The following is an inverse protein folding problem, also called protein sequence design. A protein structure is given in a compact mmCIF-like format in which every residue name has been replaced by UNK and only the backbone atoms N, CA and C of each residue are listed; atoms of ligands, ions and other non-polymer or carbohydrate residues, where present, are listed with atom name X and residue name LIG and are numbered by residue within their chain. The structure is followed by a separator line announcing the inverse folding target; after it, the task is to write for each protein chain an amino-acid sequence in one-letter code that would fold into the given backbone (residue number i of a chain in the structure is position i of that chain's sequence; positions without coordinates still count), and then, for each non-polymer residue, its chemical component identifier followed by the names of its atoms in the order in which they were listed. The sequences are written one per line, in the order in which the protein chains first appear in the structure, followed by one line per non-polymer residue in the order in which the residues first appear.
data_IF_533650077354
#
_entry.id   IF_533650077354
#
_cell.length_a   1.000
_cell.length_b   1.000
_cell.length_c   1.000
_cell.angle_alpha   90.00
_cell.angle_beta   90.00
_cell.angle_gamma   90.00
#
_symmetry.space_group_name_H-M   'P 1'
#
loop_
_entity.id
_entity.type
_entity.pdbx_description
1 polymer ?
#
# COMPACT_ATOMS: atom_id res chain seq x y z
N UNK A 1 -4.15 -38.77 -20.17
CA UNK A 1 -4.67 -37.53 -20.94
C UNK A 1 -5.04 -36.71 -19.38
N UNK A 2 -4.45 -35.35 -19.04
CA UNK A 2 -4.00 -34.73 -17.83
C UNK A 2 -5.11 -33.82 -18.22
N UNK A 3 -6.45 -34.39 -17.65
CA UNK A 3 -6.90 -32.73 -17.01
C UNK A 3 -6.40 -32.00 -16.55
N UNK A 4 -6.18 -30.99 -16.67
CA UNK A 4 -5.38 -29.66 -16.56
C UNK A 4 -6.74 -29.31 -15.46
N UNK A 5 -6.25 -28.98 -14.43
CA UNK A 5 -7.71 -28.13 -13.48
C UNK A 5 -7.83 -26.69 -13.57
N UNK A 6 -8.61 -26.60 -14.70
CA UNK A 6 -7.95 -24.72 -14.81
C UNK A 6 -9.01 -24.47 -13.87
N UNK A 7 -9.00 -23.01 -13.03
CA UNK A 7 -10.06 -22.25 -12.36
C UNK A 7 -9.27 -22.21 -10.86
N UNK A 8 -8.21 -22.42 -10.66
CA UNK A 8 -7.52 -22.17 -9.33
C UNK A 8 -6.82 -20.76 -9.42
N UNK A 9 -6.98 -19.39 -9.30
CA UNK A 9 -6.34 -18.42 -9.44
C UNK A 9 -5.48 -18.40 -8.48
N UNK A 10 -3.79 -18.15 -8.68
CA UNK A 10 -2.84 -18.27 -7.46
C UNK A 10 -2.92 -17.69 -5.94
N UNK A 11 -3.09 -18.11 -5.29
CA UNK A 11 -2.56 -17.43 -3.99
C UNK A 11 -1.72 -16.66 -3.27
N UNK A 12 -1.89 -15.27 -3.43
CA UNK A 12 -0.71 -14.23 -3.26
C UNK A 12 -0.54 -13.74 -1.60
N UNK A 13 0.30 -13.64 -1.42
CA UNK A 13 0.84 -13.41 0.11
C UNK A 13 1.69 -12.30 -0.23
N UNK A 14 1.13 -11.32 0.59
CA UNK A 14 2.19 -9.54 0.47
C UNK A 14 3.41 -10.08 1.40
N UNK A 15 3.89 -8.51 1.80
CA UNK A 15 5.53 -8.61 2.71
C UNK A 15 4.74 -8.13 4.42
N UNK A 16 6.28 -7.90 4.79
CA UNK A 16 6.09 -7.52 6.12
C UNK A 16 6.11 -6.16 5.82
N UNK A 17 5.28 -5.09 7.22
CA UNK A 17 5.15 -3.75 6.74
C UNK A 17 6.82 -2.83 6.88
N UNK A 18 6.69 -2.33 6.29
CA UNK A 18 7.90 -0.78 6.40
C UNK A 18 7.85 0.02 7.39
N UNK A 19 8.38 0.01 8.56
CA UNK A 19 8.15 1.14 9.82
C UNK A 19 9.34 1.20 10.15
N UNK A 20 9.71 2.35 10.78
CA UNK A 20 10.31 3.33 11.69
C UNK A 20 10.16 3.23 13.07
N UNK A 21 10.70 4.34 14.11
CA UNK A 21 10.90 4.20 14.92
C UNK A 21 10.18 5.23 15.54
N UNK A 22 9.77 6.35 14.76
CA UNK A 22 8.60 7.10 15.08
C UNK A 22 7.70 7.46 13.51
N UNK A 23 6.72 6.52 13.56
CA UNK A 23 6.11 6.81 12.37
C UNK A 23 4.51 7.79 12.57
N UNK A 24 3.92 8.88 12.08
CA UNK A 24 3.01 9.26 11.92
C UNK A 24 1.80 9.05 11.19
N UNK A 25 2.19 8.58 9.80
CA UNK A 25 1.15 7.82 8.82
C UNK A 25 1.66 6.79 8.12
N UNK A 26 0.14 5.95 8.29
CA UNK A 26 0.65 4.73 7.41
C UNK A 26 -0.16 4.64 6.46
N UNK A 27 1.03 4.67 4.99
CA UNK A 27 0.31 4.00 3.84
C UNK A 27 -0.09 2.78 3.39
N UNK A 28 -1.00 2.57 3.38
CA UNK A 28 -1.45 1.50 2.75
C UNK A 28 -1.87 1.33 1.34
N UNK A 29 -1.37 0.42 0.92
CA UNK A 29 -1.36 -0.54 -0.78
C UNK A 29 -2.99 -1.52 -0.28
N UNK A 30 -2.77 -2.37 -1.85
CA UNK A 30 -3.98 -3.31 -1.57
C UNK A 30 -3.40 -4.80 -1.29
N UNK A 31 -2.55 -5.26 -2.51
CA UNK A 31 -2.09 -6.50 -2.73
C UNK A 31 -0.63 -5.80 -3.70
N UNK A 32 0.46 -6.39 -3.23
CA UNK A 32 1.60 -6.41 -4.24
C UNK A 32 1.25 -6.63 -5.56
N UNK A 33 1.91 -6.10 -6.68
CA UNK A 33 1.43 -6.44 -7.91
C UNK A 33 2.66 -7.44 -8.19
N UNK A 34 2.46 -8.60 -9.15
CA UNK A 34 3.39 -9.61 -9.79
C UNK A 34 5.09 -9.19 -9.54
N UNK A 35 5.31 -8.06 -10.18
CA UNK A 35 6.83 -7.97 -10.14
C UNK A 35 7.05 -7.67 -9.20
N UNK A 36 5.94 -6.80 -8.05
CA UNK A 36 6.88 -6.54 -6.26
C UNK A 36 6.85 -7.88 -5.65
N UNK A 37 5.83 -8.78 -5.86
CA UNK A 37 6.02 -10.60 -5.24
C UNK A 37 7.32 -11.13 -5.71
N UNK A 38 7.76 -10.68 -7.40
CA UNK A 38 8.81 -11.54 -7.77
C UNK A 38 10.23 -11.09 -7.19
N UNK A 39 10.04 -9.86 -6.93
CA UNK A 39 11.57 -8.54 -6.64
C UNK A 39 11.62 -8.61 -5.47
N UNK A 40 10.39 -9.27 -4.74
CA UNK A 40 10.28 -8.91 -2.93
C UNK A 40 10.33 -7.34 -2.42
N UNK A 41 10.02 -6.54 -3.69
CA UNK A 41 10.03 -4.80 -3.03
C UNK A 41 8.91 -4.56 -3.52
N UNK A 42 8.47 -3.27 -2.28
CA UNK A 42 7.29 -2.48 -2.74
C UNK A 42 7.58 -1.69 -3.93
N UNK A 43 6.22 -1.40 -4.84
CA UNK A 43 6.05 -0.92 -6.25
C UNK A 43 7.62 -1.17 -7.07
N UNK A 44 7.85 -1.99 -7.13
CA UNK A 44 8.87 -2.49 -8.03
C UNK A 44 8.96 -2.15 -9.34
N UNK A 45 6.99 -2.49 -10.20
CA UNK A 45 7.27 -1.83 -11.55
C UNK A 45 7.41 -0.52 -11.74
N UNK A 46 8.64 -0.44 -12.75
CA UNK A 46 8.49 1.18 -13.10
C UNK A 46 7.94 2.14 -13.76
N UNK A 47 6.67 1.75 -13.64
CA UNK A 47 5.80 2.71 -14.25
C UNK A 47 4.91 3.23 -12.98
N UNK A 48 5.19 2.49 -12.25
CA UNK A 48 4.14 2.94 -10.78
C UNK A 48 4.95 3.86 -10.44
N UNK A 49 3.96 5.00 -9.97
CA UNK A 49 4.60 6.33 -9.71
C UNK A 49 4.60 6.75 -8.27
N UNK A 50 4.64 5.90 -7.25
CA UNK A 50 4.60 5.64 -6.17
C UNK A 50 6.07 5.79 -5.50
N UNK A 51 7.18 5.82 -5.94
CA UNK A 51 8.63 6.05 -6.04
C UNK A 51 9.17 7.01 -6.12
N UNK A 52 8.59 7.90 -7.45
CA UNK A 52 8.38 9.08 -7.61
C UNK A 52 8.21 10.23 -7.00
N UNK A 53 7.11 10.24 -6.90
CA UNK A 53 6.02 10.55 -5.66
C UNK A 53 6.52 10.88 -4.82
N UNK A 54 7.06 9.62 -3.82
CA UNK A 54 8.22 9.54 -2.35
C UNK A 54 9.30 10.41 -2.49
N UNK A 55 10.30 10.30 -3.56
CA UNK A 55 11.15 10.89 -3.84
C UNK A 55 10.71 12.74 -3.81
N UNK A 56 9.97 12.90 -4.18
CA UNK A 56 9.81 14.29 -4.16
C UNK A 56 9.73 14.55 -2.82
N UNK A 57 8.51 13.79 -2.00
CA UNK A 57 7.96 14.28 -0.69
C UNK A 57 9.24 14.10 0.47
N UNK A 58 10.18 13.00 -0.11
CA UNK A 58 10.97 12.57 0.65
C UNK A 58 12.31 13.11 1.05
N UNK A 59 12.36 13.90 0.08
CA UNK A 59 13.98 14.75 -1.06
C UNK A 59 14.92 13.56 -1.10
N UNK A 60 14.57 12.31 -1.72
CA UNK A 60 15.85 11.59 -2.43
C UNK A 60 15.95 11.60 -3.49
N UNK A 61 16.50 11.18 -4.43
CA UNK A 61 17.35 11.19 -5.81
C UNK A 61 16.11 10.19 -6.26
N UNK A 62 15.74 10.55 -7.55
CA UNK A 62 14.49 9.46 -8.42
C UNK A 62 15.13 7.78 -8.39
N UNK A 63 16.99 7.85 -8.49
CA UNK A 63 17.77 6.69 -8.85
C UNK A 63 17.98 6.07 -7.68
N UNK A 64 17.41 6.34 -6.56
CA UNK A 64 18.58 5.90 -5.39
C UNK A 64 18.12 4.52 -5.38
N UNK A 65 18.58 3.22 -4.75
CA UNK A 65 18.67 2.03 -4.41
C UNK A 65 17.70 2.12 -3.19
N UNK A 66 16.83 0.82 -3.27
CA UNK A 66 15.87 0.63 -2.84
C UNK A 66 16.05 0.62 -1.34
N UNK A 67 17.19 0.57 -0.70
CA UNK A 67 17.29 0.39 0.78
C UNK A 67 17.18 1.91 1.28
N UNK A 68 18.24 2.59 0.42
CA UNK A 68 17.86 4.34 0.63
C UNK A 68 16.58 4.88 0.40
N UNK A 69 15.43 4.27 -0.19
CA UNK A 69 14.16 4.50 -0.24
C UNK A 69 13.17 4.11 0.56
N UNK A 70 13.49 3.13 1.57
CA UNK A 70 13.38 2.76 2.55
C UNK A 70 13.49 3.89 3.81
N UNK A 71 14.86 4.10 3.95
CA UNK A 71 15.56 4.79 5.15
C UNK A 71 14.76 5.94 5.27
N UNK A 72 14.66 6.90 3.94
CA UNK A 72 14.01 8.45 3.74
C UNK A 72 12.54 8.12 4.00
N UNK A 73 12.11 7.57 3.75
CA UNK A 73 10.49 7.42 3.93
C UNK A 73 10.35 6.99 5.51
N UNK A 74 10.81 6.05 6.12
CA UNK A 74 10.86 5.86 7.79
C UNK A 74 11.64 6.93 8.20
N UNK A 75 12.56 7.67 7.52
CA UNK A 75 13.17 8.96 8.37
C UNK A 75 11.99 10.12 8.47
N UNK A 76 11.44 10.44 6.90
CA UNK A 76 9.59 11.14 7.39
C UNK A 76 8.51 10.45 7.74
N UNK A 77 9.21 9.72 8.56
CA UNK A 77 8.02 9.65 9.66
C UNK A 77 6.58 8.54 8.93
N UNK A 78 6.68 7.83 7.70
CA UNK A 78 6.09 7.44 7.17
C UNK A 78 6.20 5.82 7.40
N UNK A 79 5.07 4.78 7.43
CA UNK A 79 5.01 3.76 7.84
C UNK A 79 4.20 2.74 6.81
N UNK A 80 4.29 2.01 5.67
CA UNK A 80 4.28 1.41 4.81
C UNK A 80 3.70 -0.19 4.87
N UNK A 81 2.29 -0.95 4.53
CA UNK A 81 2.22 -1.71 4.32
C UNK A 81 0.91 -2.27 3.12
N UNK A 82 0.35 -2.72 3.24
CA UNK A 82 -0.71 -3.33 2.29
C UNK A 82 -1.98 -4.04 3.29
N UNK A 83 -3.23 -3.72 2.64
CA UNK A 83 -4.11 -3.95 3.48
C UNK A 83 -4.47 -5.58 3.81
N UNK A 84 -3.99 -6.19 2.83
CA UNK A 84 -4.23 -7.60 2.73
C UNK A 84 -2.73 -8.85 2.44
N UNK A 85 -3.49 -9.32 3.21
CA UNK A 85 -2.18 -10.74 3.54
C UNK A 85 -1.78 -11.69 2.55
N UNK A 86 -3.25 -11.79 2.64
CA UNK A 86 -3.41 -12.87 1.57
C UNK A 86 -4.38 -12.84 0.15
N UNK A 87 -4.46 -13.10 -0.58
CA UNK A 87 -5.85 -13.16 -1.59
C UNK A 87 -5.41 -14.35 -3.04
N UNK A 88 -6.45 -14.57 -3.37
CA UNK A 88 -6.71 -15.21 -4.90
C UNK A 88 -6.71 -14.08 -6.05
N UNK A 89 -5.84 -13.82 -6.62
CA UNK A 89 -5.82 -13.05 -8.19
C UNK A 89 -4.98 -13.14 -9.07
N UNK A 90 -5.33 -13.09 -10.51
CA UNK A 90 -4.42 -13.04 -11.44
C UNK A 90 -4.33 -11.76 -11.92
N UNK A 91 -2.82 -11.96 -12.63
CA UNK A 91 -2.07 -10.82 -12.91
C UNK A 91 -2.45 -9.70 -11.83
N UNK A 92 -2.06 -8.49 -12.12
CA UNK A 92 -1.49 -7.07 -10.77
C UNK A 92 -2.82 -6.66 -10.73
N UNK A 93 -3.88 -6.24 -11.48
CA UNK A 93 -4.95 -6.05 -11.42
C UNK A 93 -5.79 -5.51 -10.08
N UNK A 94 -6.08 -4.97 -9.40
CA UNK A 94 -7.01 -4.49 -7.64
C UNK A 94 -8.69 -5.12 -8.21
N UNK A 95 -8.72 -5.30 -9.54
CA UNK A 95 -10.36 -5.45 -9.60
C UNK A 95 -10.06 -7.22 -10.02
N UNK A 96 -8.84 -7.50 -10.14
CA UNK A 96 -9.09 -9.29 -10.61
C UNK A 96 -8.72 -9.96 -8.92
N UNK A 97 -8.74 -9.42 -7.74
CA UNK A 97 -8.78 -9.61 -6.72
C UNK A 97 -10.56 -10.49 -6.05
N UNK A 98 -10.12 -11.79 -6.15
CA UNK A 98 -11.74 -12.35 -5.39
C UNK A 98 -11.86 -11.75 -3.94
N UNK A 99 -12.99 -11.14 -3.72
CA UNK A 99 -13.14 -10.38 -2.70
C UNK A 99 -13.33 -11.19 -0.83
N UNK A 100 -13.66 -12.47 -1.66
CA UNK A 100 -14.41 -13.67 -0.37
C UNK A 100 -12.89 -14.52 -0.33
N UNK A 101 -11.85 -13.86 -1.06
CA UNK A 101 -10.64 -14.76 -0.55
C UNK A 101 -9.22 -13.67 -0.23
N UNK A 102 -9.88 -12.69 0.74
CA UNK A 102 -9.21 -11.72 1.10
C UNK A 102 -9.22 -11.85 2.58
N UNK A 103 -8.13 -11.57 3.01
CA UNK A 103 -7.23 -12.07 4.71
C UNK A 103 -7.03 -10.72 4.65
N UNK A 104 -6.78 -9.79 5.51
CA UNK A 104 -6.17 -8.60 6.08
C UNK A 104 -5.00 -8.75 7.17
N UNK A 105 -3.89 -8.32 6.44
CA UNK A 105 -2.94 -8.38 7.60
C UNK A 105 -3.17 -7.53 8.93
N UNK A 106 -2.36 -7.74 9.65
CA UNK A 106 -2.38 -7.29 11.19
C UNK A 106 -2.43 -5.86 12.02
N UNK A 107 -2.81 -5.25 10.89
CA UNK A 107 -2.61 -3.69 10.79
C UNK A 107 -3.13 -2.90 12.17
N UNK A 108 -4.46 -3.52 13.06
CA UNK A 108 -4.32 -3.22 14.54
C UNK A 108 -3.59 -3.16 15.02
N UNK A 109 -2.56 -4.39 15.11
CA UNK A 109 -1.95 -4.84 15.74
C UNK A 109 -0.19 -3.58 15.63
N UNK A 110 0.37 -3.74 14.47
CA UNK A 110 0.85 -2.40 14.03
C UNK A 110 0.30 -1.17 14.35
N UNK A 111 -0.93 -0.74 14.71
CA UNK A 111 -1.42 0.98 15.01
C UNK A 111 -1.41 0.85 16.69
N UNK A 112 -1.82 -0.25 17.16
CA UNK A 112 -1.26 -0.24 18.86
C UNK A 112 -0.03 -0.47 19.52
N UNK A 113 1.29 -1.50 18.59
CA UNK A 113 2.68 -1.13 18.27
C UNK A 113 3.12 -0.02 18.29
N UNK A 114 2.29 1.28 17.63
CA UNK A 114 2.63 2.27 16.92
C UNK A 114 1.59 3.33 17.32
N UNK A 115 1.64 3.79 18.47
CA UNK A 115 0.16 4.75 18.80
C UNK A 115 1.09 6.61 18.26
N UNK A 116 1.54 6.83 17.59
CA UNK A 116 1.99 8.24 16.63
C UNK A 116 1.62 7.98 15.72
N UNK A 117 1.15 6.61 15.12
CA UNK A 117 0.20 6.92 14.40
C UNK A 117 -1.16 7.67 14.13
N UNK A 118 -1.36 8.46 13.45
CA UNK A 118 -2.56 9.19 13.65
C UNK A 118 -3.56 9.21 12.30
N UNK A 119 -2.70 9.29 11.03
CA UNK A 119 -3.10 8.75 9.37
C UNK A 119 -3.07 8.10 8.97
N UNK A 120 -3.85 7.38 8.28
CA UNK A 120 -4.06 6.10 7.73
C UNK A 120 -4.13 6.61 5.82
N UNK A 121 -3.63 6.67 5.31
CA UNK A 121 -3.61 7.42 3.55
C UNK A 121 -3.58 6.05 2.49
N UNK A 122 -4.95 5.56 2.21
CA UNK A 122 -4.76 4.25 0.94
C UNK A 122 -4.29 5.04 -0.38
N UNK A 123 -3.40 4.01 -0.94
CA UNK A 123 -3.06 3.53 -2.12
C UNK A 123 -4.02 4.08 -3.22
N UNK A 124 -5.01 4.64 -3.31
CA UNK A 124 -6.21 4.24 -4.23
C UNK A 124 -7.61 3.38 -3.50
N UNK A 125 -8.41 3.34 -4.47
CA UNK A 125 -9.98 2.39 -3.90
C UNK A 125 -9.88 1.43 -3.21
N UNK A 126 -9.01 0.82 -3.99
CA UNK A 126 -9.40 -1.03 -3.19
C UNK A 126 -8.81 -1.09 -1.43
N UNK A 127 -7.42 -0.73 -1.69
CA UNK A 127 -7.01 -0.41 -0.27
C UNK A 127 -7.95 -0.16 0.81
N UNK A 128 -9.13 1.30 0.67
CA UNK A 128 -9.82 1.75 1.23
C UNK A 128 -10.75 0.54 1.53
N UNK A 129 -11.53 -0.26 0.32
CA UNK A 129 -12.24 -0.52 0.67
C UNK A 129 -12.55 -2.03 1.31
N UNK A 130 -11.16 -2.79 1.33
CA UNK A 130 -11.14 -3.79 1.90
C UNK A 130 -10.66 -3.37 3.28
N UNK A 131 -9.72 -2.16 3.62
CA UNK A 131 -9.83 -2.08 5.02
C UNK A 131 -10.96 -1.43 5.72
N UNK A 132 -11.75 -0.65 5.03
CA UNK A 132 -13.26 -0.83 5.39
C UNK A 132 -14.32 -1.49 5.95
N UNK A 133 -14.07 -3.07 5.10
CA UNK A 133 -14.62 -3.96 5.19
C UNK A 133 -14.20 -4.92 6.38
N UNK A 134 -12.89 -5.30 6.17
CA UNK A 134 -12.11 -6.26 7.85
C UNK A 134 -12.09 -5.35 8.73
N UNK A 135 -11.62 -4.31 8.44
CA UNK A 135 -10.86 -3.72 10.02
C UNK A 135 -11.38 -2.63 10.44
N UNK A 136 -12.50 -1.73 9.82
CA UNK A 136 -12.80 -0.63 10.46
C UNK A 136 -13.55 -0.96 11.60
N UNK A 137 -14.27 -1.98 12.17
CA UNK A 137 -14.83 -2.58 12.70
C UNK A 137 -14.38 -2.73 14.41
N UNK A 138 -12.99 -2.81 13.99
CA UNK A 138 -11.90 -3.60 14.85
C UNK A 138 -11.25 -2.53 15.41
N UNK A 139 -11.22 -1.30 14.85
CA UNK A 139 -10.08 -0.13 15.54
C UNK A 139 -11.01 -0.05 16.70
N UNK A 140 -9.81 0.51 18.03
CA UNK A 140 -10.04 1.35 19.03
C UNK A 140 -10.68 2.35 19.01
N UNK A 141 -11.71 2.12 19.26
CA UNK A 141 -13.17 3.27 19.87
C UNK A 141 -12.56 4.65 20.12
N UNK A 142 -11.60 4.33 21.23
CA UNK A 142 -11.13 5.71 21.94
C UNK A 142 -9.79 6.48 21.09
N UNK A 143 -9.82 5.74 19.83
CA UNK A 143 -8.75 6.39 18.85
C UNK A 143 -9.20 7.09 17.63
N UNK A 144 -8.73 8.33 17.44
CA UNK A 144 -9.22 9.63 16.33
C UNK A 144 -8.07 9.18 15.06
N UNK A 145 -8.48 8.72 13.71
CA UNK A 145 -7.60 8.07 12.64
C UNK A 145 -7.85 9.21 11.49
N UNK A 146 -7.24 10.20 11.33
CA UNK A 146 -7.55 10.67 9.94
C UNK A 146 -7.22 9.79 8.78
N UNK A 147 -8.27 9.76 8.23
CA UNK A 147 -8.44 8.42 6.85
C UNK A 147 -8.70 9.24 5.80
N UNK A 148 -7.64 9.13 4.40
CA UNK A 148 -7.16 10.05 3.46
C UNK A 148 -6.96 8.76 2.55
N UNK A 149 -7.78 9.05 1.21
CA UNK A 149 -8.09 8.02 0.05
C UNK A 149 -7.00 8.99 -1.16
N UNK A 150 -6.13 8.37 -1.13
CA UNK A 150 -5.06 8.77 -2.37
C UNK A 150 -5.37 8.14 -3.43
N UNK A 151 -5.10 8.69 -5.29
CA UNK A 151 -5.53 8.79 -6.25
C UNK A 151 -4.28 7.62 -6.40
N UNK A 152 -4.88 6.53 -6.97
CA UNK A 152 -3.64 4.75 -7.14
C UNK A 152 -2.75 5.41 -7.89
N UNK A 153 -1.09 4.72 -7.25
CA UNK A 153 0.07 5.18 -7.77
C UNK A 153 -0.03 4.33 -9.16
N UNK A 154 -0.79 3.13 -9.36
CA UNK A 154 -0.66 2.00 -10.13
C UNK A 154 -0.62 2.84 -11.41
N UNK A 155 0.17 2.44 -12.72
CA UNK A 155 -0.43 2.66 -14.54
C UNK A 155 -1.87 2.29 -14.73
N UNK A 156 -1.90 1.63 -14.06
CA UNK A 156 -3.81 1.15 -14.43
C UNK A 156 -4.59 2.13 -14.34
N UNK A 157 -4.26 3.13 -13.55
CA UNK A 157 -4.97 5.01 -12.56
C UNK A 157 -4.32 5.78 -13.79
N UNK A 158 -4.69 5.33 -15.16
CA UNK A 158 -4.14 6.37 -16.27
C UNK A 158 -4.81 7.76 -16.36
N UNK A 159 -5.88 7.92 -15.69
CA UNK A 159 -7.26 8.96 -15.81
C UNK A 159 -6.48 10.44 -15.22
N UNK A 160 -5.49 10.53 -14.61
CA UNK A 160 -4.94 11.48 -13.62
C UNK A 160 -3.25 11.42 -14.08
N UNK A 161 -3.26 12.61 -14.64
CA UNK A 161 -1.55 12.93 -14.91
C UNK A 161 -0.34 12.85 -13.41
N UNK A 162 0.60 12.69 -13.88
CA UNK A 162 1.28 12.65 -12.76
C UNK A 162 1.89 13.75 -11.88
N UNK A 163 1.74 15.26 -12.46
CA UNK A 163 1.57 16.32 -11.84
C UNK A 163 0.69 16.46 -10.79
N UNK A 164 -0.53 16.40 -10.95
CA UNK A 164 -2.12 15.93 -10.19
C UNK A 164 -1.76 15.47 -9.30
N UNK A 165 -1.16 13.87 -9.18
CA UNK A 165 -1.34 12.69 -8.27
C UNK A 165 -0.06 13.32 -7.24
N UNK A 166 0.68 13.63 -7.55
CA UNK A 166 2.16 14.39 -7.00
C UNK A 166 1.60 15.04 -6.23
N UNK A 167 0.77 16.35 -6.56
CA UNK A 167 -0.17 17.25 -5.70
C UNK A 167 -1.10 17.13 -4.45
N UNK A 168 -1.66 16.21 -4.75
CA UNK A 168 -2.67 15.61 -3.94
C UNK A 168 -2.29 14.50 -2.87
N UNK A 169 -0.77 14.04 -2.85
CA UNK A 169 -0.28 13.11 -2.78
C UNK A 169 0.73 14.03 -1.43
N UNK A 170 1.28 15.23 -1.91
CA UNK A 170 2.26 16.03 -1.38
C UNK A 170 1.09 16.63 -0.31
N UNK A 171 0.05 17.53 -0.50
CA UNK A 171 -1.25 17.88 0.27
C UNK A 171 -1.48 17.16 1.70
N UNK A 172 -1.34 15.72 0.69
CA UNK A 172 -1.88 15.02 2.11
C UNK A 172 -1.31 14.76 3.06
N UNK A 173 -0.30 14.48 2.76
CA UNK A 173 1.05 13.76 3.57
C UNK A 173 2.15 14.61 4.38
N UNK A 174 2.12 16.28 3.76
CA UNK A 174 2.84 16.82 4.63
C UNK A 174 2.38 17.98 5.34
N UNK A 175 0.64 17.93 5.36
CA UNK A 175 0.19 18.43 6.87
C UNK A 175 -0.17 18.27 7.99
#
# INVERSE_FOLDING_TARGET
VNKRISGLKPQLTSFPPVVGTSPHTLILGSMPGERSLREQRYYAFPQNSFWPIMATICGFPVDADYAARLAALKQAGFALWDVLQECEREGSLDSAIAAQTEIPNRIIELLDEHRTIDRICFNGRKAEESFRRHLMDKLPEKRAFTYIRLPSTSPAHASMRFAEKLELWREALMR
#
